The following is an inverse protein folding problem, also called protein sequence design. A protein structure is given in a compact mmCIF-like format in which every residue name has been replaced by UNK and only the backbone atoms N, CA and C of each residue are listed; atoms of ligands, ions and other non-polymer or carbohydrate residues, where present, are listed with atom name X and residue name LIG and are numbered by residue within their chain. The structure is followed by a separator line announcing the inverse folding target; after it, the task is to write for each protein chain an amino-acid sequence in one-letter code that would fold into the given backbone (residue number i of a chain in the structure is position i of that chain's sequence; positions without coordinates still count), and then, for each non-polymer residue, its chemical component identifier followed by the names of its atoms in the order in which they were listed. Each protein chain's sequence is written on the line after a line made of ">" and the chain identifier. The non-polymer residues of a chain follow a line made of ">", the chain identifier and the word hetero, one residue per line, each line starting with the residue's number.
data_IF_339774003640
#
_entry.id   IF_339774003640
#
_cell.length_a   1.000
_cell.length_b   1.000
_cell.length_c   1.000
_cell.angle_alpha   90.00
_cell.angle_beta   90.00
_cell.angle_gamma   90.00
#
_symmetry.space_group_name_H-M   'P 1'
#
loop_
_entity.id
_entity.type
_entity.pdbx_description
1 polymer ?
#
# COMPACT_ATOMS: atom_id res chain seq x y z
N UNK A 1 8.41 -15.25 31.53
CA UNK A 1 7.46 -15.41 30.57
C UNK A 1 8.01 -16.44 29.73
N UNK A 2 7.17 -17.57 30.26
CA UNK A 2 8.06 -18.57 29.21
C UNK A 2 7.16 -18.77 27.86
N UNK A 3 8.17 -18.04 26.75
CA UNK A 3 7.90 -17.98 25.04
C UNK A 3 7.19 -19.08 24.59
N UNK A 4 6.55 -19.90 24.68
CA UNK A 4 6.21 -21.04 24.08
C UNK A 4 6.54 -20.81 22.57
N UNK A 5 7.55 -20.97 21.97
CA UNK A 5 7.93 -21.05 20.45
C UNK A 5 6.21 -21.75 19.91
N UNK A 6 6.00 -20.99 18.46
CA UNK A 6 5.28 -22.01 18.27
C UNK A 6 5.42 -22.82 17.51
N UNK A 7 4.63 -24.38 16.96
CA UNK A 7 4.96 -25.37 16.18
C UNK A 7 5.37 -25.38 14.95
N UNK A 8 6.54 -25.81 14.42
CA UNK A 8 7.42 -26.13 13.59
C UNK A 8 6.04 -26.45 12.51
N UNK A 9 5.26 -26.86 12.53
CA UNK A 9 4.32 -27.36 11.61
C UNK A 9 3.02 -26.37 11.13
N UNK A 10 2.71 -25.31 12.04
CA UNK A 10 2.20 -24.62 12.22
C UNK A 10 2.69 -23.28 11.46
N UNK A 11 3.77 -22.68 11.35
CA UNK A 11 5.16 -21.77 11.03
C UNK A 11 4.56 -22.27 9.48
N UNK A 12 5.59 -23.37 9.11
CA UNK A 12 4.98 -23.84 7.68
C UNK A 12 3.73 -23.63 7.14
N UNK A 13 2.59 -24.49 7.80
CA UNK A 13 1.18 -23.93 7.29
C UNK A 13 0.90 -22.58 7.32
N UNK A 14 1.37 -21.30 7.91
CA UNK A 14 1.15 -20.28 8.11
C UNK A 14 2.11 -19.29 6.24
N UNK A 15 3.11 -19.89 6.54
CA UNK A 15 3.88 -19.47 5.45
C UNK A 15 3.18 -20.27 3.73
N UNK A 16 2.65 -21.27 3.40
CA UNK A 16 2.21 -21.98 2.49
C UNK A 16 0.58 -21.25 2.09
N UNK A 17 -0.04 -20.82 3.70
CA UNK A 17 -1.05 -20.22 3.47
C UNK A 17 -1.20 -18.77 2.67
N UNK A 18 -0.16 -18.29 3.39
CA UNK A 18 0.51 -16.97 3.16
C UNK A 18 0.92 -16.39 1.01
N UNK A 19 1.63 -17.35 0.71
CA UNK A 19 2.36 -18.03 -0.66
C UNK A 19 0.56 -18.14 -1.19
N UNK A 20 0.23 -19.17 -1.15
CA UNK A 20 -0.88 -19.16 -1.78
C UNK A 20 -2.11 -18.06 -1.94
N UNK A 21 -2.48 -17.53 -0.60
CA UNK A 21 -3.40 -16.36 -0.54
C UNK A 21 -2.54 -15.49 -1.51
N UNK A 22 -1.31 -15.07 -1.66
CA UNK A 22 -0.05 -13.78 -2.07
C UNK A 22 -1.01 -14.15 -4.02
N UNK A 23 -0.65 -15.41 -4.26
CA UNK A 23 -0.61 -15.36 -5.60
C UNK A 23 -2.55 -15.65 -6.17
N UNK A 24 -3.33 -15.48 -5.43
CA UNK A 24 -4.53 -15.65 -5.54
C UNK A 24 -5.02 -14.17 -5.60
N UNK A 25 -4.95 -13.54 -4.36
CA UNK A 25 -5.08 -12.04 -4.71
C UNK A 25 -4.22 -11.34 -6.15
N UNK A 26 -2.78 -11.63 -6.25
CA UNK A 26 -2.35 -11.21 -7.60
C UNK A 26 -3.28 -11.34 -8.80
N UNK A 27 -3.75 -12.54 -8.63
CA UNK A 27 -4.83 -12.84 -9.76
C UNK A 27 -6.14 -12.12 -10.12
N UNK A 28 -6.66 -12.28 -8.54
CA UNK A 28 -7.68 -11.43 -8.85
C UNK A 28 -7.84 -9.75 -9.37
N UNK A 29 -6.46 -9.18 -8.52
CA UNK A 29 -6.76 -7.61 -8.79
C UNK A 29 -6.19 -7.93 -10.27
N UNK A 30 -4.84 -8.69 -10.65
CA UNK A 30 -4.91 -8.37 -11.99
C UNK A 30 -6.42 -8.86 -12.83
N UNK A 31 -6.95 -9.88 -12.90
CA UNK A 31 -8.10 -9.55 -13.50
C UNK A 31 -8.76 -8.65 -13.60
N UNK A 32 -9.29 -7.88 -12.23
CA UNK A 32 -9.82 -6.79 -11.84
C UNK A 32 -9.57 -5.37 -13.00
N UNK A 33 -8.33 -5.83 -12.61
CA UNK A 33 -7.27 -4.24 -13.54
C UNK A 33 -7.85 -4.83 -15.04
N UNK A 34 -7.93 -5.81 -15.67
CA UNK A 34 -8.41 -6.38 -16.67
C UNK A 34 -9.55 -6.15 -17.43
N UNK A 35 -10.52 -6.67 -16.60
CA UNK A 35 -11.98 -6.09 -16.59
C UNK A 35 -12.08 -3.80 -16.38
N UNK A 36 -11.47 -3.16 -15.80
CA UNK A 36 -11.31 -2.01 -15.82
C UNK A 36 -11.09 -1.44 -17.22
N UNK A 37 -9.82 -2.14 -17.55
CA UNK A 37 -8.92 -1.73 -19.19
C UNK A 37 -10.06 -1.77 -20.54
N UNK A 38 -10.79 -3.26 -20.19
CA UNK A 38 -11.95 -3.34 -21.34
C UNK A 38 -13.15 -2.82 -21.44
N UNK A 39 -13.41 -2.22 -20.08
CA UNK A 39 -15.26 -1.57 -20.12
C UNK A 39 -14.54 -0.39 -21.11
N UNK A 40 -15.34 0.11 -22.08
CA UNK A 40 -15.65 0.95 -23.05
C UNK A 40 -16.66 1.73 -22.42
N UNK A 41 -17.43 1.39 -21.36
CA UNK A 41 -18.37 2.69 -21.25
C UNK A 41 -17.75 4.43 -21.00
N UNK A 42 -18.14 5.00 -21.93
CA UNK A 42 -17.68 6.43 -21.67
C UNK A 42 -17.70 7.16 -21.07
N UNK A 43 -19.27 7.27 -20.38
CA UNK A 43 -19.53 8.10 -19.10
C UNK A 43 -18.80 7.99 -17.96
N UNK A 44 -17.77 6.85 -17.91
CA UNK A 44 -17.27 7.02 -16.72
C UNK A 44 -15.56 6.88 -16.62
N UNK A 45 -14.88 7.25 -17.42
CA UNK A 45 -14.00 7.38 -18.22
C UNK A 45 -12.93 7.88 -17.27
N UNK A 46 -13.08 9.34 -16.30
CA UNK A 46 -12.64 9.22 -15.11
C UNK A 46 -12.40 8.97 -14.09
N UNK A 47 -13.54 8.36 -13.36
CA UNK A 47 -13.73 7.31 -12.69
C UNK A 47 -12.43 6.31 -12.81
N UNK A 48 -13.14 5.47 -13.48
CA UNK A 48 -12.19 4.03 -14.25
C UNK A 48 -10.69 4.47 -14.09
N UNK A 49 -10.33 5.63 -14.55
CA UNK A 49 -8.26 6.05 -14.18
C UNK A 49 -7.98 6.04 -12.68
N UNK A 50 -9.05 6.68 -11.65
CA UNK A 50 -8.77 6.29 -10.31
C UNK A 50 -8.92 5.08 -9.80
N UNK A 51 -9.89 4.50 -10.52
CA UNK A 51 -10.16 3.00 -9.75
C UNK A 51 -8.99 2.15 -10.34
N UNK A 52 -8.02 2.01 -11.84
CA UNK A 52 -7.32 1.29 -12.18
C UNK A 52 -6.21 2.04 -11.33
N UNK A 53 -5.59 3.59 -11.09
CA UNK A 53 -5.12 3.56 -9.88
C UNK A 53 -4.65 3.17 -8.94
N UNK A 54 -6.27 2.76 -8.12
CA UNK A 54 -6.32 2.37 -7.04
C UNK A 54 -5.54 0.62 -6.75
N UNK A 55 -6.17 -0.33 -8.02
CA UNK A 55 -6.07 -1.15 -8.00
C UNK A 55 -4.93 -2.04 -8.49
N UNK A 56 -3.82 -0.56 -8.68
CA UNK A 56 -2.35 -0.98 -9.61
C UNK A 56 -1.54 -0.43 -8.08
N UNK A 57 -1.73 0.51 -7.36
CA UNK A 57 -1.13 0.75 -5.95
C UNK A 57 -1.77 -0.24 -4.71
N UNK A 58 -2.94 -1.16 -4.78
CA UNK A 58 -3.35 -1.73 -3.87
C UNK A 58 -2.30 -2.92 -4.36
N UNK A 59 -2.38 -3.35 -5.41
CA UNK A 59 -1.66 -4.88 -6.21
C UNK A 59 -0.21 -4.59 -6.19
N UNK A 60 0.45 -3.45 -5.77
CA UNK A 60 1.96 -2.92 -5.40
C UNK A 60 1.93 -3.27 -3.92
N UNK A 61 1.48 -2.74 -3.26
CA UNK A 61 1.23 -2.79 -1.93
C UNK A 61 0.97 -4.58 -1.24
N UNK A 62 -0.10 -5.47 -1.85
CA UNK A 62 0.04 -6.90 -1.88
C UNK A 62 1.21 -7.47 -1.90
N UNK A 63 1.38 -7.36 -3.48
CA UNK A 63 2.84 -7.55 -4.04
C UNK A 63 4.56 -7.80 -2.76
N UNK A 64 4.38 -6.30 -2.18
CA UNK A 64 5.59 -5.94 -1.23
C UNK A 64 4.98 -6.90 0.11
N UNK A 65 4.34 -6.29 0.58
CA UNK A 65 4.16 -6.98 2.10
C UNK A 65 4.49 -8.53 1.43
N UNK A 66 3.84 -9.20 0.73
CA UNK A 66 3.73 -11.00 0.08
C UNK A 66 4.85 -11.29 0.09
N UNK A 67 6.25 -10.20 -0.63
CA UNK A 67 7.40 -10.55 -0.89
C UNK A 67 8.03 -10.42 0.43
N UNK A 68 7.77 -10.08 1.91
CA UNK A 68 8.26 -9.87 2.79
C UNK A 68 7.61 -10.10 4.21
N UNK A 69 6.68 -10.54 4.00
CA UNK A 69 5.85 -11.94 5.31
C UNK A 69 6.72 -13.38 5.18
N UNK A 70 7.42 -13.46 4.04
CA UNK A 70 8.39 -15.13 4.89
C UNK A 70 9.59 -14.98 5.27
N UNK A 71 10.22 -13.56 5.06
CA UNK A 71 11.06 -13.02 6.30
C UNK A 71 11.18 -13.13 7.58
N UNK A 72 10.08 -12.08 7.52
CA UNK A 72 9.49 -11.73 8.75
C UNK A 72 9.15 -13.05 9.78
N UNK A 73 8.32 -13.75 8.86
CA UNK A 73 8.26 -15.49 9.58
C UNK A 73 9.56 -15.67 10.06
N UNK A 74 10.03 -16.23 8.93
CA UNK A 74 11.24 -17.18 9.51
C UNK A 74 12.27 -16.24 10.05
N UNK A 75 12.32 -15.09 10.35
CA UNK A 75 13.88 -14.87 11.24
C UNK A 75 12.46 -13.80 12.41
N UNK A 76 12.32 -14.40 13.44
CA UNK A 76 11.74 -14.11 14.81
C UNK A 76 12.63 -13.01 15.18
N UNK A 77 14.03 -12.27 14.51
CA UNK A 77 14.24 -11.22 14.84
C UNK A 77 14.13 -10.21 13.75
N UNK A 78 13.17 -9.35 13.89
CA UNK A 78 12.80 -8.71 12.75
C UNK A 78 14.04 -7.46 12.52
N UNK A 79 15.04 -7.49 12.34
CA UNK A 79 15.70 -6.25 12.25
C UNK A 79 17.23 -7.12 11.57
N UNK A 80 17.42 -8.74 11.40
CA UNK A 80 18.80 -8.94 11.30
C UNK A 80 18.70 -10.67 10.65
N UNK A 81 17.53 -10.16 9.08
CA UNK A 81 17.48 -11.97 8.22
C UNK A 81 18.53 -11.51 7.07
N UNK A 82 19.68 -12.26 7.23
CA UNK A 82 20.15 -12.35 6.28
C UNK A 82 19.82 -13.08 4.78
N UNK A 83 18.89 -12.26 4.41
CA UNK A 83 18.47 -13.02 2.92
C UNK A 83 18.44 -12.33 1.88
N UNK A 84 18.31 -12.73 0.69
CA UNK A 84 18.77 -11.61 -0.57
C UNK A 84 17.95 -10.45 -0.54
N UNK A 85 16.80 -10.51 -0.27
CA UNK A 85 15.97 -9.29 -0.02
C UNK A 85 16.44 -8.16 1.13
N UNK A 86 16.36 -8.79 2.22
CA UNK A 86 17.30 -7.68 3.19
C UNK A 86 18.46 -7.19 2.78
N UNK A 87 19.27 -7.82 1.76
CA UNK A 87 20.55 -7.36 1.53
C UNK A 87 20.14 -6.05 0.46
N UNK A 88 19.42 -6.48 -0.69
CA UNK A 88 18.46 -5.10 -1.86
C UNK A 88 17.80 -3.92 -0.93
N UNK A 89 17.03 -4.31 0.20
CA UNK A 89 15.57 -3.50 0.77
C UNK A 89 16.29 -3.42 1.96
N UNK A 90 16.84 -2.44 3.19
CA UNK A 90 16.85 -2.54 4.84
C UNK A 90 15.38 -2.30 4.51
N UNK A 91 14.99 -3.35 6.13
CA UNK A 91 13.71 -3.19 6.87
C UNK A 91 13.12 -2.15 7.19
N UNK A 92 14.09 -0.99 7.22
CA UNK A 92 13.62 0.40 7.66
C UNK A 92 12.76 0.98 6.52
N UNK A 93 13.81 0.75 5.09
CA UNK A 93 13.79 1.49 3.59
C UNK A 93 11.99 0.28 3.22
N UNK A 94 11.93 -0.71 3.72
CA UNK A 94 10.87 -1.58 3.54
C UNK A 94 9.36 -0.88 3.66
N UNK A 95 9.48 -0.38 5.44
CA UNK A 95 8.31 -0.37 6.18
C UNK A 95 8.31 1.37 5.77
N UNK A 96 8.69 2.25 5.36
CA UNK A 96 8.89 3.82 5.02
C UNK A 96 7.95 3.07 3.60
N UNK A 97 8.30 2.08 2.30
CA UNK A 97 7.64 2.16 0.94
C UNK A 97 6.13 1.92 1.53
N UNK A 98 6.31 0.50 2.58
CA UNK A 98 4.83 0.00 2.47
C UNK A 98 3.97 1.00 2.90
N UNK A 99 4.24 1.91 3.86
CA UNK A 99 3.77 3.00 4.53
C UNK A 99 3.46 3.52 3.43
N UNK A 100 4.27 4.28 2.46
CA UNK A 100 4.16 4.94 1.72
C UNK A 100 2.78 5.18 1.08
N UNK A 101 2.88 3.19 0.22
CA UNK A 101 2.00 2.72 -0.74
C UNK A 101 0.63 2.73 0.10
N UNK A 102 0.71 2.43 1.71
CA UNK A 102 -0.94 2.39 1.96
C UNK A 102 -1.74 3.62 2.07
N UNK A 103 -0.84 4.89 2.30
CA UNK A 103 -1.07 6.16 2.21
C UNK A 103 -1.32 6.51 0.56
N UNK A 104 -1.17 6.06 -0.27
CA UNK A 104 -0.95 6.36 -1.67
C UNK A 104 -2.56 5.69 -2.07
N UNK A 105 -2.78 4.55 -1.40
CA UNK A 105 -3.96 3.58 -1.17
C UNK A 105 -5.17 4.40 -0.81
N UNK A 106 -5.27 5.03 0.10
CA UNK A 106 -6.14 5.81 0.63
C UNK A 106 -6.21 7.04 0.33
N UNK A 107 -5.55 7.89 0.01
CA UNK A 107 -5.53 9.04 -1.01
C UNK A 107 -6.34 9.25 -2.30
N UNK A 108 -5.94 7.50 -2.94
CA UNK A 108 -6.66 7.44 -4.27
C UNK A 108 -8.38 6.64 -4.13
N UNK A 109 -8.44 5.93 -3.26
CA UNK A 109 -9.26 5.86 -2.42
C UNK A 109 -10.44 6.48 -1.98
N UNK A 110 -10.09 7.65 -1.05
CA UNK A 110 -10.40 8.78 -1.03
C UNK A 110 -10.88 9.61 -2.52
N UNK A 111 -10.10 9.70 -3.47
CA UNK A 111 -10.32 10.67 -4.71
C UNK A 111 -11.77 9.35 -5.52
N UNK A 112 -11.66 8.07 -5.30
CA UNK A 112 -12.72 7.55 -6.03
C UNK A 112 -14.07 7.59 -5.77
N UNK A 113 -14.00 7.44 -3.98
CA UNK A 113 -15.14 7.87 -3.17
C UNK A 113 -15.91 9.55 -3.70
N UNK A 114 -14.57 10.64 -3.18
CA UNK A 114 -14.84 11.68 -3.86
C UNK A 114 -15.61 12.40 -5.29
N UNK A 115 -14.78 11.72 -6.11
CA UNK A 115 -15.25 12.02 -6.99
C UNK A 115 -16.96 11.53 -7.31
N UNK A 116 -17.06 10.27 -7.17
CA UNK A 116 -18.56 9.60 -7.34
C UNK A 116 -19.80 10.43 -6.28
N UNK A 117 -19.37 10.80 -5.06
CA UNK A 117 -19.80 11.92 -4.27
C UNK A 117 -20.04 13.44 -5.06
N UNK A 118 -19.14 13.83 -6.33
CA UNK A 118 -19.04 15.16 -6.48
C UNK A 118 -20.33 15.06 -7.91
N UNK A 119 -20.53 13.63 -8.54
CA UNK A 119 -21.59 13.55 -9.45
C UNK A 119 -22.67 13.75 -8.63
N UNK A 120 -23.02 12.97 -7.64
CA UNK A 120 -24.29 12.48 -7.17
C UNK A 120 -24.58 13.48 -6.21
N UNK A 121 -24.24 14.56 -5.47
CA UNK A 121 -24.31 15.52 -4.21
C UNK A 121 -24.59 17.14 -4.87
N UNK A 122 -25.72 17.49 -5.30
CA UNK A 122 -25.87 18.90 -5.25
C UNK A 122 -24.20 19.72 -5.27
N UNK A 123 -24.13 20.55 -5.78
CA UNK A 123 -22.83 21.85 -6.27
C UNK A 123 -23.10 22.47 -4.18
N UNK A 124 -24.00 22.89 -3.90
CA UNK A 124 -24.08 24.00 -2.91
C UNK A 124 -23.93 23.36 -1.47
N UNK A 125 -23.05 21.94 -1.01
CA UNK A 125 -22.72 21.87 0.03
C UNK A 125 -21.51 22.24 0.81
N UNK A 126 -21.56 22.35 1.91
CA UNK A 126 -20.37 23.19 2.22
C UNK A 126 -18.92 22.27 2.61
N UNK A 127 -19.21 20.91 2.15
CA UNK A 127 -17.88 19.81 1.93
C UNK A 127 -17.83 19.13 0.54
N UNK A 128 -18.31 20.25 -0.36
CA UNK A 128 -18.29 20.02 -1.86
C UNK A 128 -17.01 20.98 -2.41
N UNK A 129 -15.48 20.66 -1.90
CA UNK A 129 -14.84 21.36 -2.71
C UNK A 129 -15.04 20.98 -4.36
N UNK A 130 -15.23 21.86 -4.97
CA UNK A 130 -14.83 21.70 -6.08
C UNK A 130 -13.67 22.28 -7.23
N UNK A 131 -13.55 22.15 -8.46
CA UNK A 131 -12.17 23.07 -8.83
C UNK A 131 -11.27 23.07 -8.62
N UNK A 132 -10.51 24.13 -8.15
CA UNK A 132 -9.05 24.51 -8.01
C UNK A 132 -8.81 24.14 -6.54
N UNK A 133 -9.78 23.85 -5.47
CA UNK A 133 -9.73 23.95 -4.39
C UNK A 133 -9.56 22.67 -3.52
N UNK A 134 -10.24 21.56 -4.76
CA UNK A 134 -10.14 20.21 -4.58
C UNK A 134 -8.74 19.56 -5.25
N UNK A 135 -7.97 19.95 -5.69
CA UNK A 135 -6.67 19.97 -6.64
C UNK A 135 -5.37 20.56 -5.53
N UNK A 136 -6.01 21.64 -5.15
CA UNK A 136 -5.22 22.19 -3.78
C UNK A 136 -5.08 21.43 -2.64
N UNK A 137 -6.51 20.84 -2.27
CA UNK A 137 -6.47 19.77 -0.57
C UNK A 137 -5.65 18.35 -1.21
N UNK A 138 -5.81 18.21 -2.19
CA UNK A 138 -5.10 17.20 -2.57
C UNK A 138 -3.71 16.86 -2.72
N UNK A 139 -3.16 17.76 -3.31
CA UNK A 139 -1.79 18.76 -3.17
C UNK A 139 -1.20 18.80 -1.77
N UNK A 140 -1.73 19.10 -1.20
CA UNK A 140 -1.37 19.18 0.65
C UNK A 140 -1.35 18.18 1.12
N UNK A 141 -2.33 17.10 0.10
CA UNK A 141 -2.33 15.71 1.49
C UNK A 141 -0.91 15.18 0.69
N UNK A 142 -0.83 14.91 -0.51
CA UNK A 142 0.45 14.31 -1.12
C UNK A 142 1.44 14.60 -0.12
N UNK A 143 1.64 16.31 -0.36
CA UNK A 143 2.67 16.72 0.50
C UNK A 143 3.06 16.30 1.82
N UNK A 144 1.94 16.04 2.67
CA UNK A 144 1.55 16.03 3.72
C UNK A 144 2.40 14.88 4.17
N UNK A 145 1.65 13.44 3.41
CA UNK A 145 2.25 12.23 3.30
C UNK A 145 3.23 12.06 2.79
N UNK A 146 4.19 12.69 1.92
CA UNK A 146 5.42 12.54 1.14
C UNK A 146 6.51 13.36 2.30
N UNK A 147 6.41 14.42 2.70
CA UNK A 147 7.14 14.88 4.13
C UNK A 147 7.16 14.08 5.44
N UNK A 148 5.95 13.39 5.89
CA UNK A 148 5.93 12.24 6.76
C UNK A 148 6.78 11.04 6.47
N UNK A 149 6.51 10.40 5.35
CA UNK A 149 7.52 9.59 5.00
C UNK A 149 8.97 10.20 4.73
N UNK A 150 9.44 10.44 4.32
CA UNK A 150 10.61 11.47 4.38
C UNK A 150 11.26 11.76 5.72
N UNK A 151 10.45 12.33 6.84
CA UNK A 151 10.99 12.16 8.27
C UNK A 151 11.15 10.95 8.40
N UNK A 152 10.25 10.28 8.77
CA UNK A 152 10.51 8.76 9.10
C UNK A 152 12.03 8.00 8.43
N UNK A 153 12.10 8.03 7.19
CA UNK A 153 12.90 7.36 6.17
C UNK A 153 14.32 8.22 6.70
N UNK A 154 14.58 9.24 7.16
CA UNK A 154 15.37 10.07 7.98
C UNK A 154 15.88 9.64 8.99
N UNK A 155 14.89 9.26 9.74
CA UNK A 155 15.07 9.23 11.52
C UNK A 155 15.17 7.85 11.71
N UNK A 156 14.54 6.73 10.51
CA UNK A 156 15.23 5.13 10.48
C UNK A 156 16.98 4.85 10.01
N UNK A 157 17.26 5.95 9.08
CA UNK A 157 18.40 5.91 8.25
C UNK A 157 19.78 6.38 9.62
N UNK A 158 18.98 7.30 10.37
CA UNK A 158 20.00 7.46 11.51
C UNK A 158 19.78 6.70 12.66
N UNK A 159 18.97 5.85 13.06
CA UNK A 159 19.36 5.06 13.78
C UNK A 159 19.70 3.67 13.58
N UNK A 160 19.97 3.41 12.59
CA UNK A 160 20.44 2.38 11.76
C UNK A 160 22.20 3.05 11.84
N UNK A 161 22.58 4.33 11.83
CA UNK A 161 23.90 4.84 12.09
C UNK A 161 24.66 4.41 13.09
N UNK A 162 23.77 4.84 14.01
CA UNK A 162 24.12 5.29 15.55
C UNK A 162 23.96 4.13 16.38
N UNK A 163 23.57 2.70 15.64
CA UNK A 163 23.32 1.56 15.96
C UNK A 163 24.58 0.36 15.42
N UNK A 164 25.53 1.37 14.47
CA UNK A 164 26.80 0.57 14.05
C UNK A 164 28.03 1.09 14.79
#
# INVERSE_FOLDING_TARGET
>A
MNSSKPDENFETCLIYLQHVNGIVMFAFNGFVITLILRDDDARNRHYRKYLCCLQICSLALDSLSNSYAPIVQFHKGIFYSDSFLSHLISIGSFLVIELGLFAEVFLVYYMCVYYRRSIVLPPERRFNFFGWRKQAFFLFLQFYATVTVGVMAYFMHKSVEEAE
#
